data_IF_252160014010
#
_entry.id   IF_252160014010
#
_cell.length_a   1.000
_cell.length_b   1.000
_cell.length_c   1.000
_cell.angle_alpha   90.00
_cell.angle_beta   90.00
_cell.angle_gamma   90.00
#
_symmetry.space_group_name_H-M   'P 1'
#
loop_
_entity.id
_entity.type
_entity.pdbx_description
1 polymer ?
#
# COMPACT_ATOMS: atom_id res chain seq x y z
N UNK A 1 -11.96 1.76 -24.90
CA UNK A 1 -11.43 2.15 -24.07
C UNK A 1 -11.74 2.36 -22.81
N UNK A 2 -11.46 2.01 -21.53
CA UNK A 2 -12.48 1.83 -20.41
C UNK A 2 -12.28 3.27 -20.00
N UNK A 3 -13.23 3.95 -19.80
CA UNK A 3 -13.56 5.52 -19.33
C UNK A 3 -13.33 4.85 -17.65
N UNK A 4 -12.20 4.29 -16.65
CA UNK A 4 -11.95 4.14 -15.50
C UNK A 4 -11.85 4.84 -14.31
N UNK A 5 -12.47 4.67 -13.50
CA UNK A 5 -12.00 5.23 -12.19
C UNK A 5 -11.18 4.35 -11.62
N UNK A 6 -10.01 5.26 -11.66
CA UNK A 6 -8.64 4.19 -11.43
C UNK A 6 -8.67 4.41 -9.71
N UNK A 7 -8.04 3.29 -9.40
CA UNK A 7 -8.19 3.13 -7.64
C UNK A 7 -7.29 2.32 -7.72
N UNK A 8 -5.88 2.26 -6.67
CA UNK A 8 -5.23 0.93 -6.70
C UNK A 8 -5.73 0.33 -5.51
N UNK A 9 -6.51 0.30 -4.42
CA UNK A 9 -7.60 -0.53 -3.64
C UNK A 9 -8.60 -1.43 -4.41
N UNK A 10 -7.91 -2.57 -3.87
CA UNK A 10 -8.80 -4.25 -4.23
C UNK A 10 -9.83 -3.70 -3.89
N UNK A 11 -10.81 -3.44 -2.11
CA UNK A 11 -11.71 -3.05 -1.71
C UNK A 11 -12.78 -1.74 -2.38
N UNK A 12 -12.25 -0.91 -3.24
CA UNK A 12 -13.03 0.17 -4.15
C UNK A 12 -12.97 -0.27 -5.47
N UNK A 13 -12.11 -1.48 -5.75
CA UNK A 13 -12.53 -2.33 -6.75
C UNK A 13 -13.65 -3.19 -6.92
N UNK A 14 -13.69 -4.05 -5.82
CA UNK A 14 -15.32 -4.96 -5.54
C UNK A 14 -16.13 -3.83 -4.96
N UNK A 15 -16.17 -2.58 -4.36
CA UNK A 15 -17.42 -2.13 -3.96
C UNK A 15 -17.82 -1.35 -5.56
N UNK A 16 -17.22 -1.40 -6.64
CA UNK A 16 -17.77 -0.84 -7.95
C UNK A 16 -18.64 -2.10 -8.70
N UNK A 17 -17.74 -3.50 -8.27
CA UNK A 17 -18.61 -4.71 -9.14
C UNK A 17 -19.09 -6.20 -7.71
N UNK A 18 -20.05 -5.24 -7.18
CA UNK A 18 -20.38 -6.20 -5.87
C UNK A 18 -21.17 -7.49 -6.43
N UNK A 19 -21.53 -7.95 -7.75
CA UNK A 19 -21.90 -8.92 -8.31
C UNK A 19 -20.81 -10.31 -8.83
N UNK A 20 -19.83 -9.47 -8.53
CA UNK A 20 -18.81 -10.72 -9.43
C UNK A 20 -18.42 -11.73 -8.28
N UNK A 21 -18.72 -12.90 -9.55
CA UNK A 21 -17.99 -14.63 -8.47
C UNK A 21 -16.72 -14.29 -8.84
N UNK A 22 -16.38 -15.33 -7.82
CA UNK A 22 -14.67 -15.84 -8.09
C UNK A 22 -14.10 -14.55 -6.94
N UNK A 23 -14.80 -14.02 -6.03
CA UNK A 23 -14.19 -13.34 -4.83
C UNK A 23 -15.06 -13.86 -3.44
N UNK A 24 -13.90 -13.97 -3.05
CA UNK A 24 -14.40 -14.02 -1.09
C UNK A 24 -14.17 -12.78 -0.69
N UNK A 25 -14.64 -12.58 0.11
CA UNK A 25 -15.13 -11.23 1.24
C UNK A 25 -15.48 -11.67 2.67
N UNK A 26 -14.60 -11.12 3.57
CA UNK A 26 -14.62 -11.03 5.04
C UNK A 26 -14.82 -9.96 5.68
N UNK A 27 -15.42 -9.32 5.96
CA UNK A 27 -15.24 -7.85 7.03
C UNK A 27 -15.75 -8.08 8.47
N UNK A 28 -14.47 -7.71 9.46
CA UNK A 28 -14.53 -7.49 10.39
C UNK A 28 -14.52 -6.46 11.23
N UNK A 29 -15.62 -6.31 11.97
CA UNK A 29 -15.78 -4.57 12.63
C UNK A 29 -15.16 -4.96 13.97
N UNK A 30 -14.20 -3.87 14.15
CA UNK A 30 -13.25 -3.64 15.59
C UNK A 30 -13.40 -2.49 15.97
N UNK A 31 -13.29 -1.50 16.65
CA UNK A 31 -14.18 -0.93 17.80
C UNK A 31 -13.89 0.53 17.00
N UNK A 32 -12.63 0.81 16.33
CA UNK A 32 -12.46 1.55 15.81
C UNK A 32 -12.06 1.92 14.04
N UNK A 33 -11.87 0.59 14.23
CA UNK A 33 -11.27 -0.06 12.71
C UNK A 33 -12.24 -0.93 11.81
N UNK A 34 -11.82 -0.89 11.04
CA UNK A 34 -12.83 -2.23 10.02
C UNK A 34 -11.72 -3.25 9.19
N UNK A 35 -11.74 -4.49 9.26
CA UNK A 35 -10.43 -4.72 8.59
C UNK A 35 -11.57 -5.72 7.39
N UNK A 36 -10.77 -5.62 6.12
CA UNK A 36 -11.83 -5.70 5.21
C UNK A 36 -10.62 -6.97 4.38
N UNK A 37 -11.15 -8.33 3.97
CA UNK A 37 -10.40 -9.58 3.28
C UNK A 37 -10.69 -9.61 2.03
N UNK A 38 -10.23 -9.35 1.06
CA UNK A 38 -10.84 -9.91 -0.26
C UNK A 38 -9.40 -10.79 -0.47
N UNK A 39 -10.24 -12.12 -0.97
CA UNK A 39 -9.76 -13.02 -2.38
C UNK A 39 -10.08 -12.80 -3.04
N UNK A 40 -9.37 -13.16 -4.27
CA UNK A 40 -9.59 -12.95 -5.72
C UNK A 40 -9.19 -14.27 -5.98
N UNK A 41 -10.06 -15.44 -6.46
CA UNK A 41 -9.57 -16.94 -6.52
C UNK A 41 -9.82 -16.91 -8.29
N UNK A 42 -10.87 -16.21 -8.90
CA UNK A 42 -10.17 -16.86 -10.75
C UNK A 42 -9.82 -15.58 -11.87
N UNK A 43 -9.67 -15.90 -13.13
CA UNK A 43 -9.07 -14.93 -13.94
C UNK A 43 -10.37 -13.92 -14.41
N UNK A 44 -11.35 -14.82 -14.01
CA UNK A 44 -12.53 -13.30 -14.11
C UNK A 44 -12.63 -12.87 -13.82
N UNK A 45 -12.56 -12.33 -12.51
CA UNK A 45 -12.35 -11.77 -11.02
C UNK A 45 -11.52 -11.18 -11.46
N UNK A 46 -10.29 -11.35 -11.50
CA UNK A 46 -9.29 -10.93 -11.73
C UNK A 46 -8.81 -9.68 -12.40
N UNK A 47 -9.63 -9.97 -14.21
CA UNK A 47 -9.87 -8.98 -15.19
C UNK A 47 -11.04 -7.51 -14.42
N UNK A 48 -11.93 -8.38 -14.50
CA UNK A 48 -13.28 -7.32 -13.92
C UNK A 48 -12.36 -6.02 -13.15
N UNK A 49 -11.77 -6.70 -11.95
CA UNK A 49 -11.50 -6.12 -10.89
C UNK A 49 -10.26 -4.94 -10.70
N UNK A 50 -9.65 -5.68 -12.30
CA UNK A 50 -7.74 -4.72 -12.63
C UNK A 50 -6.93 -5.12 -11.35
N UNK A 51 -7.00 -5.82 -11.01
CA UNK A 51 -6.61 -7.00 -9.85
C UNK A 51 -6.07 -8.40 -9.98
N UNK A 52 -4.95 -8.31 -9.85
CA UNK A 52 -4.34 -10.55 -9.72
C UNK A 52 -5.10 -10.78 -8.95
N UNK A 53 -4.89 -12.17 -8.82
CA UNK A 53 -5.51 -13.12 -8.16
C UNK A 53 -4.79 -13.17 -7.10
N UNK A 54 -5.12 -13.10 -5.56
CA UNK A 54 -5.00 -13.26 -4.57
C UNK A 54 -5.17 -12.82 -3.49
N UNK A 55 -4.98 -12.56 -2.21
CA UNK A 55 -4.87 -12.15 -0.66
C UNK A 55 -4.86 -10.77 -1.32
N UNK A 56 -6.05 -9.83 -0.74
CA UNK A 56 -6.07 -8.15 -0.15
C UNK A 56 -6.93 -8.21 1.12
N UNK A 57 -6.19 -7.19 1.83
CA UNK A 57 -6.76 -6.80 3.27
C UNK A 57 -6.30 -5.36 3.25
N UNK A 58 -7.40 -4.91 3.35
CA UNK A 58 -7.75 -3.24 3.92
C UNK A 58 -8.16 -3.01 5.58
N UNK A 59 -7.19 -2.06 5.94
CA UNK A 59 -7.46 -2.04 7.57
C UNK A 59 -8.11 -0.24 6.87
N UNK A 60 -9.20 -0.19 7.44
CA UNK A 60 -9.82 1.09 7.23
C UNK A 60 -10.45 1.55 8.54
N UNK A 61 -9.80 2.68 9.21
CA UNK A 61 -9.70 3.55 10.45
C UNK A 61 -10.14 5.18 10.10
N UNK A 62 -11.41 5.17 9.80
CA UNK A 62 -12.01 6.97 9.26
C UNK A 62 -11.39 8.44 10.30
N UNK A 63 -11.12 7.45 11.82
CA UNK A 63 -10.90 8.12 13.43
C UNK A 63 -9.56 8.90 12.89
N UNK A 64 -8.17 7.82 12.00
CA UNK A 64 -7.03 8.90 11.56
C UNK A 64 -6.94 10.22 11.25
N UNK A 65 -7.95 10.56 10.31
CA UNK A 65 -7.58 12.06 10.02
C UNK A 65 -7.70 13.16 11.56
N UNK A 66 -7.68 12.81 12.75
CA UNK A 66 -7.59 13.46 13.88
C UNK A 66 -6.84 13.52 14.97
N UNK A 67 -6.31 11.97 14.17
CA UNK A 67 -4.55 11.73 14.76
C UNK A 67 -4.56 11.13 16.13
N UNK A 68 -5.63 10.11 16.65
CA UNK A 68 -5.55 10.00 17.71
C UNK A 68 -4.32 8.87 18.31
N UNK A 69 -3.94 9.08 19.02
CA UNK A 69 -2.03 8.23 19.23
C UNK A 69 -2.53 6.86 19.69
N UNK A 70 -3.55 6.65 20.55
CA UNK A 70 -3.90 5.11 20.62
C UNK A 70 -4.49 4.50 19.98
N UNK A 71 -4.95 5.04 18.37
CA UNK A 71 -5.39 4.69 17.19
C UNK A 71 -4.32 4.33 16.35
N UNK A 72 -2.74 4.78 16.51
CA UNK A 72 -1.52 4.51 15.98
C UNK A 72 -0.98 2.83 16.53
N UNK A 73 -1.31 2.87 17.80
CA UNK A 73 -0.63 1.83 18.35
C UNK A 73 -1.57 0.76 17.68
N UNK A 74 -3.04 0.54 17.78
CA UNK A 74 -4.09 -0.29 17.18
C UNK A 74 -4.11 -0.38 15.99
N UNK A 75 -4.06 0.73 14.82
CA UNK A 75 -3.35 -0.09 13.19
C UNK A 75 -2.18 -0.63 13.15
N UNK A 76 -0.75 -0.15 13.93
CA UNK A 76 0.07 -0.77 14.05
C UNK A 76 0.74 -2.30 14.30
N UNK A 77 -0.82 -2.56 15.58
CA UNK A 77 -0.69 -3.86 16.16
C UNK A 77 -1.90 -5.00 15.07
N UNK A 78 -2.67 -4.15 14.47
CA UNK A 78 -4.02 -4.88 13.51
C UNK A 78 -2.93 -5.28 11.81
N UNK A 79 -1.99 -4.34 11.35
CA UNK A 79 -0.71 -4.33 10.19
C UNK A 79 -0.02 -5.50 10.96
N UNK A 80 0.46 -5.81 12.27
CA UNK A 80 1.66 -7.21 12.26
C UNK A 80 0.31 -8.13 12.29
N UNK A 81 -0.44 -8.20 12.97
CA UNK A 81 -1.54 -9.08 12.98
C UNK A 81 -1.71 -9.82 11.33
N UNK A 82 -2.29 -9.26 10.45
CA UNK A 82 -2.43 -9.25 8.95
C UNK A 82 -1.23 -9.65 8.15
N UNK A 83 0.25 -9.03 8.80
CA UNK A 83 1.03 -9.32 8.15
C UNK A 83 1.98 -10.92 8.55
N UNK A 84 1.45 -11.48 9.55
CA UNK A 84 2.08 -12.24 10.72
C UNK A 84 0.82 -13.39 9.25
N UNK A 85 -0.10 -13.37 9.46
CA UNK A 85 -1.06 -14.09 8.50
C UNK A 85 -0.16 -14.52 7.29
N UNK A 86 0.12 -13.65 6.29
CA UNK A 86 1.05 -13.73 5.38
C UNK A 86 2.22 -13.89 5.16
N UNK A 87 2.81 -14.41 6.11
CA UNK A 87 3.96 -14.96 6.66
C UNK A 87 3.94 -16.75 6.30
N UNK A 88 3.26 -16.89 5.80
CA UNK A 88 3.26 -18.84 5.76
C UNK A 88 4.61 -19.31 5.17
N UNK A 89 4.95 -20.19 6.34
CA UNK A 89 6.12 -20.73 5.51
C UNK A 89 7.65 -20.13 6.03
N UNK A 90 7.90 -18.34 6.39
CA UNK A 90 9.21 -18.10 6.37
C UNK A 90 9.41 -18.40 7.93
N UNK A 91 10.54 -18.50 7.81
CA UNK A 91 11.37 -19.08 8.71
C UNK A 91 11.63 -18.13 9.85
N UNK A 92 12.06 -18.58 11.24
CA UNK A 92 12.45 -17.61 11.96
C UNK A 92 14.13 -17.00 11.80
N UNK A 93 14.67 -17.88 11.04
CA UNK A 93 15.86 -17.22 10.65
C UNK A 93 16.53 -17.11 9.04
N UNK A 94 15.30 -16.46 8.40
CA UNK A 94 15.00 -15.97 7.15
C UNK A 94 15.01 -14.61 6.98
N UNK A 95 15.50 -14.25 5.91
CA UNK A 95 16.44 -13.29 5.51
C UNK A 95 14.84 -12.61 4.84
N UNK A 96 14.93 -10.96 5.06
CA UNK A 96 13.67 -10.30 4.25
C UNK A 96 14.03 -9.01 4.08
N UNK A 97 13.57 -8.42 3.02
CA UNK A 97 14.32 -7.23 2.74
C UNK A 97 13.05 -6.66 2.21
N UNK A 98 13.24 -4.82 2.69
CA UNK A 98 11.74 -4.29 3.09
C UNK A 98 12.65 -3.17 2.04
N UNK A 99 11.61 -3.15 1.07
CA UNK A 99 12.02 -1.94 -0.05
C UNK A 99 10.54 -1.07 -0.26
N UNK A 100 11.20 0.22 0.20
CA UNK A 100 10.23 1.48 0.10
C UNK A 100 10.26 2.15 -1.17
N UNK A 101 9.77 1.87 -1.95
CA UNK A 101 9.09 2.12 -2.91
C UNK A 101 8.61 3.96 -3.33
N UNK A 102 9.03 4.72 -4.22
CA UNK A 102 8.75 5.97 -4.20
C UNK A 102 10.19 7.22 -3.98
N UNK A 103 9.67 8.45 -4.71
CA UNK A 103 10.34 9.60 -4.11
C UNK A 103 10.46 10.02 -3.41
N UNK A 104 11.60 10.04 -2.42
CA UNK A 104 11.79 10.64 -1.14
C UNK A 104 11.80 12.32 -1.79
N UNK A 105 12.12 12.84 -2.25
CA UNK A 105 11.71 14.39 -2.09
C UNK A 105 10.29 14.95 -2.37
N UNK A 106 9.40 14.10 -3.10
CA UNK A 106 7.97 14.40 -3.26
C UNK A 106 7.09 14.03 -2.08
N UNK A 107 6.95 14.66 -1.39
CA UNK A 107 6.07 14.36 -0.01
C UNK A 107 5.12 13.18 -0.33
N UNK A 108 3.85 13.62 -0.90
CA UNK A 108 3.37 12.58 -1.54
C UNK A 108 3.24 11.00 -2.03
N UNK A 109 4.66 10.88 -2.40
CA UNK A 109 5.54 9.79 -3.11
C UNK A 109 6.54 9.25 -2.03
N UNK A 110 6.51 9.94 -0.73
CA UNK A 110 7.85 9.50 -0.01
C UNK A 110 7.76 8.82 1.26
N UNK A 111 6.49 8.25 1.15
CA UNK A 111 6.05 7.13 2.28
C UNK A 111 7.05 6.00 1.79
N UNK A 112 7.52 5.10 1.09
CA UNK A 112 8.19 3.90 1.30
C UNK A 112 9.40 4.26 1.22
N UNK A 113 10.25 5.20 1.22
CA UNK A 113 11.48 6.04 1.67
C UNK A 113 11.81 5.79 3.20
N UNK A 114 10.71 7.10 3.77
CA UNK A 114 10.62 6.65 5.39
C UNK A 114 9.98 5.77 6.39
N UNK A 115 9.25 4.61 5.74
CA UNK A 115 9.06 3.44 6.36
C UNK A 115 10.18 3.03 6.51
N UNK A 116 10.89 2.56 4.90
CA UNK A 116 12.51 1.55 5.21
C UNK A 116 13.77 2.34 5.97
N UNK A 117 13.47 3.92 6.22
CA UNK A 117 14.35 4.09 7.36
C UNK A 117 14.17 3.98 8.70
N UNK A 118 12.99 3.45 9.04
CA UNK A 118 12.58 3.55 9.96
C UNK A 118 12.36 1.92 10.59
N UNK A 119 12.87 1.04 9.65
CA UNK A 119 12.44 -0.63 9.66
C UNK A 119 14.40 -1.08 10.12
N UNK A 120 14.04 -1.84 11.75
CA UNK A 120 15.11 -2.39 12.35
C UNK A 120 15.83 -3.36 11.17
N UNK A 121 17.12 -2.97 10.85
CA UNK A 121 17.89 -3.92 10.24
C UNK A 121 19.08 -4.40 10.89
N UNK A 122 18.77 -5.83 11.06
CA UNK A 122 19.66 -7.05 11.55
C UNK A 122 20.58 -7.68 10.69
N UNK A 123 20.42 -7.34 9.47
CA UNK A 123 21.37 -8.56 8.32
C UNK A 123 22.57 -8.71 8.66
N UNK A 124 23.04 -6.88 9.02
CA UNK A 124 24.48 -6.69 8.95
C UNK A 124 24.94 -7.65 10.54
N UNK A 125 24.39 -7.97 11.61
CA UNK A 125 24.74 -8.00 12.88
C UNK A 125 24.64 -9.40 12.32
N UNK A 126 23.35 -10.42 11.96
CA UNK A 126 23.62 -11.80 11.50
C UNK A 126 24.73 -12.18 10.97
N UNK A 127 24.94 -11.57 9.76
CA UNK A 127 26.46 -11.98 9.30
C UNK A 127 27.82 -11.89 10.02
N UNK A 128 27.68 -10.62 10.48
CA UNK A 128 29.33 -10.03 10.83
C UNK A 128 29.41 -10.50 12.59
N UNK A 129 28.04 -10.28 13.51
CA UNK A 129 28.45 -10.49 14.59
C UNK A 129 27.15 -11.41 15.24
N UNK A 130 27.09 -12.39 14.72
CA UNK A 130 25.91 -13.15 14.94
C UNK A 130 25.88 -13.80 16.75
N UNK A 131 27.10 -13.84 17.48
CA UNK A 131 27.36 -13.61 18.67
C UNK A 131 26.61 -12.53 19.63
N UNK A 132 26.56 -11.41 18.75
CA UNK A 132 26.62 -11.10 19.96
C UNK A 132 24.82 -10.59 19.67
N UNK A 133 23.90 -11.70 19.45
CA UNK A 133 21.98 -11.73 19.14
C UNK A 133 22.10 -12.62 20.16
N UNK A 134 21.21 -12.46 21.14
CA UNK A 134 20.55 -13.39 21.90
C UNK A 134 19.53 -14.58 21.53
N UNK A 135 19.91 -15.04 20.70
CA UNK A 135 19.43 -16.10 20.18
C UNK A 135 19.31 -15.86 18.60
N UNK A 136 18.51 -16.66 18.16
CA UNK A 136 17.99 -16.78 16.63
C UNK A 136 16.85 -15.32 16.42
N UNK A 137 17.85 -14.23 15.48
CA UNK A 137 16.78 -13.02 15.21
C UNK A 137 16.60 -13.42 13.60
N UNK A 138 15.73 -12.68 12.82
CA UNK A 138 15.49 -12.83 11.49
C UNK A 138 16.70 -11.89 11.09
N UNK A 139 17.08 -11.86 9.83
CA UNK A 139 17.67 -11.32 9.00
C UNK A 139 17.08 -10.24 8.14
N UNK A 140 17.33 -9.12 8.29
CA UNK A 140 16.46 -7.91 7.89
C UNK A 140 17.21 -7.07 7.18
N UNK A 141 17.11 -6.59 6.03
CA UNK A 141 17.46 -5.70 5.32
C UNK A 141 16.28 -4.58 5.03
N UNK A 142 17.03 -3.27 4.57
CA UNK A 142 15.96 -2.66 3.45
C UNK A 142 16.52 -1.54 2.98
N UNK A 143 16.03 -1.13 1.82
CA UNK A 143 16.33 -0.30 1.00
C UNK A 143 15.52 0.83 0.09
N UNK A 144 15.53 1.97 -0.12
CA UNK A 144 14.72 3.09 -0.98
C UNK A 144 15.26 3.00 -2.14
N UNK A 145 15.24 2.30 -3.06
CA UNK A 145 16.06 2.50 -4.21
C UNK A 145 15.73 4.33 -5.29
N UNK A 146 14.72 4.72 -4.96
CA UNK A 146 14.32 5.68 -5.56
C UNK A 146 13.64 5.78 -6.97
N UNK A 147 13.66 6.36 -7.68
CA UNK A 147 12.79 6.77 -9.03
C UNK A 147 13.76 6.61 -9.72
N UNK A 148 13.23 6.70 -11.47
CA UNK A 148 14.54 6.23 -12.57
C UNK A 148 14.33 7.94 -12.68
N UNK A 149 13.30 8.96 -13.07
CA UNK A 149 14.22 10.46 -12.67
C UNK A 149 15.15 10.80 -12.08
N UNK A 150 15.50 10.23 -11.10
CA UNK A 150 16.41 10.71 -9.54
C UNK A 150 17.57 9.71 -10.28
N UNK A 151 17.48 8.48 -10.29
CA UNK A 151 18.89 7.66 -10.57
C UNK A 151 19.20 7.46 -11.75
N UNK A 152 18.38 7.18 -12.48
CA UNK A 152 18.05 6.93 -14.16
C UNK A 152 18.26 5.62 -14.29
N UNK A 153 17.86 4.90 -13.46
CA UNK A 153 18.06 3.38 -13.25
C UNK A 153 16.72 3.11 -12.87
N UNK A 154 16.13 2.12 -13.66
CA UNK A 154 14.69 1.12 -13.30
C UNK A 154 14.66 0.88 -11.90
N UNK A 155 13.90 1.23 -11.14
CA UNK A 155 13.74 0.66 -9.55
C UNK A 155 13.71 -1.05 -9.65
N UNK A 156 13.13 -1.54 -10.52
CA UNK A 156 12.97 -3.00 -10.63
C UNK A 156 14.75 -3.61 -10.68
N UNK A 157 15.57 -2.93 -11.51
CA UNK A 157 16.72 -3.06 -11.74
C UNK A 157 17.53 -3.17 -10.35
N UNK A 158 17.47 -1.71 -9.66
CA UNK A 158 18.25 -1.61 -8.41
C UNK A 158 17.80 -3.07 -7.25
N UNK A 159 16.53 -3.10 -7.02
CA UNK A 159 15.74 -4.21 -6.45
C UNK A 159 16.20 -5.42 -6.84
N UNK A 160 16.52 -5.75 -7.85
CA UNK A 160 17.15 -7.23 -8.48
C UNK A 160 18.54 -7.99 -8.07
N UNK A 161 19.25 -6.17 -8.50
CA UNK A 161 20.82 -6.13 -8.42
C UNK A 161 20.70 -6.79 -6.11
N UNK A 162 19.98 -5.99 -5.49
CA UNK A 162 19.86 -6.08 -4.05
C UNK A 162 19.25 -7.20 -3.79
N UNK A 163 18.86 -8.24 -4.73
CA UNK A 163 18.04 -9.34 -4.72
C UNK A 163 19.00 -10.41 -4.37
N UNK A 164 19.87 -10.01 -5.73
CA UNK A 164 20.98 -11.55 -5.89
C UNK A 164 22.08 -11.45 -5.08
N UNK A 165 22.29 -10.30 -4.45
CA UNK A 165 23.27 -10.49 -3.03
C UNK A 165 22.75 -10.82 -1.64
N UNK A 166 21.47 -10.19 -1.37
CA UNK A 166 21.15 -10.01 0.31
C UNK A 166 20.64 -11.70 -0.09
N UNK A 167 19.99 -12.30 -1.10
CA UNK A 167 19.27 -13.66 -1.35
C UNK A 167 18.01 -13.49 -0.59
N UNK A 168 17.26 -12.86 -0.14
CA UNK A 168 16.17 -12.59 0.54
C UNK A 168 15.28 -14.04 0.38
N UNK A 169 14.37 -14.33 1.28
CA UNK A 169 13.30 -15.68 1.76
C UNK A 169 12.25 -14.81 1.00
N UNK A 170 12.12 -13.48 1.82
CA UNK A 170 10.90 -12.78 1.01
C UNK A 170 11.28 -11.26 1.13
N UNK A 171 10.09 -10.73 0.20
CA UNK A 171 10.37 -9.15 0.18
C UNK A 171 9.25 -8.20 0.62
N UNK A 172 9.41 -7.73 1.31
CA UNK A 172 7.98 -6.62 1.55
C UNK A 172 8.63 -5.42 0.90
N UNK A 173 7.08 -4.93 0.20
CA UNK A 173 7.15 -3.70 -0.54
C UNK A 173 6.13 -2.45 -0.29
N UNK A 174 6.68 -1.28 -0.04
CA UNK A 174 6.11 -0.36 0.81
C UNK A 174 5.69 0.48 -0.24
N UNK A 175 4.39 1.50 -0.69
CA UNK A 175 4.05 2.54 -1.39
C UNK A 175 3.59 3.70 -1.40
N UNK A 176 3.09 4.61 -1.90
CA UNK A 176 2.01 5.33 -1.52
C UNK A 176 0.88 4.93 -2.98
N UNK A 177 -0.45 4.71 -2.45
CA UNK A 177 -1.18 4.41 -3.58
C UNK A 177 -2.47 5.87 -4.08
N UNK A 178 -3.19 5.20 -5.37
CA UNK A 178 -3.95 6.46 -5.39
C UNK A 178 -5.50 5.69 -4.77
N UNK A 179 -6.14 6.65 -4.24
CA UNK A 179 -7.63 6.02 -4.22
C UNK A 179 -8.91 6.67 -4.91
N UNK A 180 -10.12 6.31 -4.93
CA UNK A 180 -11.00 7.12 -5.66
C UNK A 180 -11.73 8.05 -5.22
N UNK A 181 -11.71 7.52 -3.44
CA UNK A 181 -12.71 7.67 -2.82
C UNK A 181 -11.99 9.13 -1.64
N UNK A 182 -11.88 10.57 -1.58
CA UNK A 182 -11.16 11.31 -0.70
C UNK A 182 -11.08 10.85 0.58
N UNK A 183 -12.03 10.46 1.01
CA UNK A 183 -12.46 10.02 2.44
C UNK A 183 -11.03 8.55 3.06
N UNK A 184 -10.51 8.41 1.88
CA UNK A 184 -9.94 7.01 2.08
C UNK A 184 -8.39 7.38 2.52
N UNK A 185 -8.10 8.80 1.88
CA UNK A 185 -6.53 9.31 2.36
C UNK A 185 -6.32 9.40 3.47
N UNK A 186 -4.96 8.78 3.88
CA UNK A 186 -4.69 8.95 5.57
C UNK A 186 -5.69 8.26 6.20
N UNK A 187 -6.46 7.27 5.87
CA UNK A 187 -7.35 6.37 6.90
C UNK A 187 -7.40 4.71 6.55
N UNK A 188 -6.87 4.56 5.30
CA UNK A 188 -6.25 3.10 4.87
C UNK A 188 -5.42 2.66 4.74
N UNK A 189 -5.11 1.59 5.35
CA UNK A 189 -3.88 0.50 4.88
C UNK A 189 -3.97 -0.56 3.99
N UNK A 190 -3.57 -0.78 2.94
CA UNK A 190 -3.89 -1.75 2.17
C UNK A 190 -2.42 -3.08 2.02
N UNK A 191 -2.84 -4.32 2.18
CA UNK A 191 -1.72 -5.41 2.00
C UNK A 191 -2.21 -5.97 1.45
N UNK A 192 -1.19 -6.89 0.49
CA UNK A 192 -1.50 -8.08 -0.71
C UNK A 192 -0.61 -8.71 -0.68
N UNK A 193 -0.50 -9.85 -1.41
CA UNK A 193 0.75 -11.27 -1.73
C UNK A 193 0.57 -11.05 -2.75
N UNK A 194 0.05 -10.10 -3.73
CA UNK A 194 0.10 -10.33 -5.31
C UNK A 194 1.27 -9.51 -5.57
N UNK A 195 1.98 -8.33 -4.80
CA UNK A 195 2.86 -7.58 -5.28
C UNK A 195 2.62 -5.89 -5.32
N UNK A 196 2.74 -5.34 -6.15
CA UNK A 196 2.84 -4.30 -6.70
C UNK A 196 3.73 -3.57 -7.88
N UNK A 197 2.71 -2.98 -8.31
CA UNK A 197 3.51 -2.48 -10.23
C UNK A 197 3.57 -0.69 -9.45
N UNK A 198 4.84 -0.54 -8.94
CA UNK A 198 4.79 0.92 -9.08
C UNK A 198 4.54 1.97 -9.98
N UNK A 199 3.66 3.12 -9.98
CA UNK A 199 3.03 3.93 -10.83
C UNK A 199 1.70 3.46 -11.43
N UNK A 200 1.40 2.63 -11.26
CA UNK A 200 -0.14 1.93 -11.90
C UNK A 200 -1.37 2.72 -11.81
N UNK A 201 -1.16 3.57 -10.63
CA UNK A 201 -1.97 5.11 -10.57
C UNK A 201 -1.99 5.95 -11.56
N UNK A 202 -0.90 6.18 -12.05
CA UNK A 202 -0.57 7.05 -12.73
C UNK A 202 -0.17 6.63 -14.46
N UNK A 203 -0.74 5.56 -14.63
CA UNK A 203 -0.71 5.48 -15.77
C UNK A 203 0.89 4.35 -16.46
N UNK A 204 1.69 4.84 -15.52
CA UNK A 204 3.18 3.59 -15.64
C UNK A 204 2.75 1.81 -16.11
N UNK A 205 3.05 1.72 -16.57
CA UNK A 205 2.81 0.44 -16.87
C UNK A 205 4.42 -0.31 -16.74
N UNK A 206 4.93 -0.10 -15.72
CA UNK A 206 6.50 -0.69 -15.25
C UNK A 206 5.98 -2.54 -14.64
N UNK A 207 7.14 -2.87 -15.07
CA UNK A 207 7.34 -4.15 -14.18
C UNK A 207 6.69 -4.24 -13.00
N UNK A 208 5.84 -5.32 -12.50
CA UNK A 208 5.61 -5.57 -11.07
C UNK A 208 6.51 -5.88 -10.13
N UNK A 209 6.82 -5.53 -8.89
CA UNK A 209 7.09 -6.10 -7.80
C UNK A 209 6.70 -7.44 -7.67
N UNK A 210 6.25 -8.63 -8.18
CA UNK A 210 6.04 -9.57 -7.87
C UNK A 210 6.15 -10.76 -7.61
N UNK A 211 6.28 -12.19 -7.24
CA UNK A 211 6.70 -13.59 -7.09
C UNK A 211 7.34 -14.01 -8.20
N UNK A 212 6.25 -13.72 -8.85
CA UNK A 212 6.65 -14.23 -10.57
C UNK A 212 8.08 -13.87 -11.05
N UNK A 213 8.26 -12.20 -10.92
CA UNK A 213 9.49 -11.27 -11.30
C UNK A 213 10.40 -11.97 -10.19
N UNK A 214 10.19 -12.19 -9.10
CA UNK A 214 11.49 -12.16 -7.88
C UNK A 214 11.79 -13.41 -7.11
N UNK A 215 10.83 -14.69 -7.80
CA UNK A 215 11.24 -15.87 -7.53
C UNK A 215 10.91 -16.47 -6.03
N UNK A 216 10.32 -15.25 -5.27
CA UNK A 216 10.55 -15.07 -3.82
C UNK A 216 9.05 -14.71 -3.30
N UNK A 217 8.34 -15.03 -2.53
CA UNK A 217 7.08 -14.06 -1.93
C UNK A 217 7.10 -12.63 -2.16
N UNK A 218 6.27 -12.16 -1.81
CA UNK A 218 6.12 -10.77 -2.09
C UNK A 218 4.49 -10.11 -1.74
N UNK A 219 5.34 -9.38 -0.40
CA UNK A 219 3.98 -8.99 -0.20
C UNK A 219 3.98 -7.02 0.23
N UNK A 220 3.04 -6.83 -0.81
CA UNK A 220 3.15 -5.13 -0.96
C UNK A 220 1.74 -4.62 0.34
N UNK A 221 2.40 -3.20 0.72
CA UNK A 221 1.66 -2.23 1.70
C UNK A 221 1.53 -1.22 1.37
N UNK A 222 0.41 -0.50 0.80
CA UNK A 222 -0.21 0.95 0.63
C UNK A 222 -0.78 1.70 0.99
N UNK A 223 -0.37 3.03 0.71
CA UNK A 223 -1.67 3.46 1.42
C UNK A 223 -2.06 4.92 0.72
N UNK A 224 -3.66 4.99 0.70
CA UNK A 224 -3.86 6.19 -0.20
C UNK A 224 -3.18 7.61 0.08
N UNK A 225 -2.60 8.14 -0.49
CA UNK A 225 -1.81 9.66 -0.01
C UNK A 225 -3.06 10.56 -1.27
N UNK A 226 -3.09 10.21 -2.24
CA UNK A 226 -3.42 11.10 -3.94
C UNK A 226 -4.79 10.47 -3.82
N UNK A 227 -5.86 11.65 -4.85
CA UNK A 227 -6.86 11.47 -5.52
C UNK A 227 -6.59 11.64 -7.30
N UNK A 228 -7.19 11.27 -8.03
CA UNK A 228 -6.69 11.97 -9.32
C UNK A 228 -8.05 12.79 -9.37
N UNK A 229 -7.34 14.25 -9.99
CA UNK A 229 -8.51 15.07 -10.09
C UNK A 229 -9.95 14.73 -10.64
N UNK A 230 -9.63 13.67 -11.77
CA UNK A 230 -10.78 13.34 -12.67
C UNK A 230 -11.89 12.99 -11.56
N UNK A 231 -11.29 11.97 -10.71
CA UNK A 231 -12.24 11.26 -10.02
C UNK A 231 -12.95 12.28 -9.06
N UNK A 232 -12.50 12.65 -8.01
CA UNK A 232 -12.87 14.03 -7.51
C UNK A 232 -14.16 14.75 -8.28
N UNK A 233 -13.50 15.23 -9.04
CA UNK A 233 -14.94 15.48 -10.18
C UNK A 233 -16.23 14.54 -10.26
N UNK A 234 -15.79 13.15 -10.87
CA UNK A 234 -17.06 11.93 -10.47
C UNK A 234 -17.63 11.83 -9.45
N UNK A 235 -16.73 12.05 -8.29
CA UNK A 235 -17.11 11.72 -7.38
C UNK A 235 -18.21 12.80 -6.51
N UNK A 236 -18.14 14.53 -7.24
CA UNK A 236 -19.03 15.29 -7.17
C UNK A 236 -20.16 15.32 -7.53
N UNK A 237 -20.23 14.84 -9.49
CA UNK A 237 -21.20 14.77 -10.38
C UNK A 237 -22.39 13.63 -9.49
N UNK A 238 -21.52 12.76 -8.84
CA UNK A 238 -22.62 11.71 -8.32
C UNK A 238 -23.51 12.15 -7.33
N UNK A 239 -22.44 13.10 -6.35
CA UNK A 239 -23.23 13.50 -5.22
C UNK A 239 -24.48 14.66 -5.75
N UNK A 240 -24.27 15.38 -6.69
CA UNK A 240 -25.15 16.33 -6.83
C UNK A 240 -26.39 15.74 -7.59
N UNK A 241 -26.37 14.60 -8.26
CA UNK A 241 -27.38 13.82 -9.18
C UNK A 241 -28.02 13.00 -7.40
N UNK A 242 -27.58 12.77 -6.92
CA UNK A 242 -27.91 11.93 -5.66
C UNK A 242 -29.13 13.35 -5.04
N UNK A 243 -28.72 14.22 -4.23
CA UNK A 243 -29.40 15.22 -3.68
C UNK A 243 -30.22 15.89 -4.64
N UNK A 244 -30.14 16.30 -6.08
CA UNK A 244 -30.90 16.90 -7.47
C UNK A 244 -32.05 15.49 -7.93
N UNK A 245 -32.07 14.00 -7.26
CA UNK A 245 -32.73 13.70 -8.06
C UNK A 245 -32.69 13.50 -9.73
N UNK A 246 -31.39 13.73 -10.19
CA UNK A 246 -31.25 14.40 -11.81
C UNK A 246 -30.11 13.16 -11.69
N UNK A 247 -30.80 11.96 -12.02
CA UNK A 247 -29.84 10.76 -12.25
C UNK A 247 -29.79 10.52 -13.82
N UNK A 248 -30.60 11.12 -14.79
CA UNK A 248 -30.61 10.68 -16.27
C UNK A 248 -29.87 11.04 -16.93
N UNK A 249 -28.91 12.65 -16.60
CA UNK A 249 -27.75 12.86 -17.46
C UNK A 249 -26.58 12.50 -16.60
N UNK A 250 -26.64 12.11 -15.69
CA UNK A 250 -25.02 11.66 -14.73
C UNK A 250 -24.16 11.11 -15.44
N UNK A 251 -24.32 10.22 -16.60
CA UNK A 251 -23.62 9.25 -17.43
C UNK A 251 -22.81 10.41 -18.34
N UNK A 252 -23.74 11.19 -18.71
CA UNK A 252 -23.32 11.93 -20.07
C UNK A 252 -22.36 13.06 -19.00
N UNK A 253 -22.61 13.78 -17.95
CA UNK A 253 -21.82 14.61 -17.34
C UNK A 253 -20.84 14.17 -16.44
N UNK A 254 -20.42 12.63 -16.05
CA UNK A 254 -19.35 12.39 -15.98
C UNK A 254 -18.35 12.45 -17.34
N UNK A 255 -18.68 11.48 -18.64
CA UNK A 255 -17.94 11.68 -19.22
C UNK A 255 -17.50 13.08 -20.30
N UNK A 256 -18.50 13.83 -20.31
CA UNK A 256 -17.74 15.40 -20.19
C UNK A 256 -16.92 16.05 -19.51
N UNK A 257 -17.36 15.68 -18.06
CA UNK A 257 -16.01 16.25 -17.47
C UNK A 257 -14.81 15.41 -17.81
N UNK A 258 -14.63 14.02 -17.63
CA UNK A 258 -13.44 13.43 -17.85
C UNK A 258 -12.49 13.84 -18.92
N UNK A 259 -13.49 14.57 -20.28
CA UNK A 259 -12.84 14.95 -21.17
C UNK A 259 -12.47 16.01 -21.06
N UNK A 260 -13.32 17.14 -20.09
CA UNK A 260 -12.54 18.66 -20.39
C UNK A 260 -11.55 18.55 -19.23
N UNK A 261 -11.19 17.28 -18.00
CA UNK A 261 -9.78 17.33 -17.22
C UNK A 261 -8.85 16.69 -17.94
N UNK A 262 -8.99 16.01 -18.75
CA UNK A 262 -8.38 14.94 -19.41
C UNK A 262 -7.73 15.79 -20.26
N UNK A 263 -8.20 17.01 -21.02
CA UNK A 263 -7.59 18.31 -21.80
C UNK A 263 -7.19 19.57 -21.45
N UNK A 264 -7.31 19.35 -20.20
CA UNK A 264 -7.00 21.25 -19.41
C UNK A 264 -5.96 21.13 -17.82
N UNK A 265 -6.36 19.66 -17.50
CA UNK A 265 -5.47 19.34 -15.93
C UNK A 265 -4.63 17.81 -16.37
N UNK A 266 -4.96 17.60 -17.46
CA UNK A 266 -3.85 15.98 -17.84
C UNK A 266 -4.03 14.94 -16.38
N UNK A 267 -3.02 14.46 -15.74
CA UNK A 267 -2.87 13.78 -15.02
C UNK A 267 -2.74 13.88 -13.77
N UNK A 268 -3.04 15.56 -13.80
CA UNK A 268 -3.22 15.90 -12.15
C UNK A 268 -3.61 15.12 -10.83
N UNK A 269 -3.30 14.70 -9.95
CA UNK A 269 -3.24 14.34 -8.58
C UNK A 269 -3.32 15.75 -7.34
N UNK A 270 -4.58 15.36 -6.52
CA UNK A 270 -4.87 16.17 -5.23
C UNK A 270 -4.37 15.18 -4.10
N UNK A 271 -3.56 16.27 -3.37
CA UNK A 271 -3.43 15.38 -2.05
C UNK A 271 -3.81 16.68 -0.91
N UNK A 272 -4.05 15.98 0.52
CA UNK A 272 -4.08 16.83 1.81
C UNK A 272 -3.23 17.65 1.84
N UNK A 273 -3.30 19.17 2.42
CA UNK A 273 -2.72 20.51 2.76
C UNK A 273 -1.64 19.82 3.73
N UNK A 274 -2.11 19.05 4.38
CA UNK A 274 -1.43 18.73 5.73
C UNK A 274 -0.53 17.09 5.23
N UNK A 275 -0.15 17.07 4.36
CA UNK A 275 0.34 15.73 3.69
C UNK A 275 1.65 15.49 4.38
N UNK A 276 2.54 16.70 5.07
CA UNK A 276 4.04 16.20 5.54
C UNK A 276 3.65 15.29 6.77
N UNK A 277 2.46 15.78 7.90
CA UNK A 277 2.28 15.11 8.78
C UNK A 277 1.47 13.68 8.40
N UNK A 278 0.60 13.72 7.45
CA UNK A 278 -0.08 12.48 7.12
C UNK A 278 0.97 11.53 6.73
N UNK A 279 2.35 11.56 5.70
CA UNK A 279 3.16 10.63 5.89
C UNK A 279 3.96 10.34 6.82
N UNK A 280 4.20 11.41 7.94
CA UNK A 280 5.06 10.85 8.16
C UNK A 280 4.55 9.65 10.06
N UNK A 281 3.50 10.20 10.31
CA UNK A 281 2.10 9.90 11.17
C UNK A 281 2.41 7.93 10.42
N UNK A 282 1.80 7.88 9.00
CA UNK A 282 1.31 6.68 8.69
C UNK A 282 2.82 5.72 8.44
N UNK A 283 3.69 6.46 8.09
CA UNK A 283 5.33 6.05 7.69
C UNK A 283 5.63 5.53 9.45
N UNK A 284 5.35 5.85 10.20
CA UNK A 284 5.86 5.60 11.74
C UNK A 284 4.56 4.35 12.08
N UNK A 285 3.46 3.62 11.75
CA UNK A 285 2.64 3.05 12.08
C UNK A 285 2.96 1.58 10.65
N UNK A 286 3.29 2.11 10.04
CA UNK A 286 3.63 1.02 8.74
C UNK A 286 4.67 0.52 9.71
N UNK A 287 6.10 1.55 9.98
CA UNK A 287 7.55 0.54 10.27
C UNK A 287 6.97 -0.16 11.48
N UNK A 288 6.17 0.64 12.45
CA UNK A 288 6.22 -0.38 13.59
C UNK A 288 5.40 -1.33 13.59
N UNK A 289 4.53 -1.77 12.85
CA UNK A 289 3.74 -2.87 12.67
C UNK A 289 4.39 -3.75 11.89
N UNK A 290 5.53 -3.21 10.81
CA UNK A 290 6.43 -4.33 10.11
C UNK A 290 7.14 -4.83 11.19
N UNK A 291 7.90 -3.98 12.10
CA UNK A 291 9.24 -4.41 12.99
C UNK A 291 7.91 -5.54 14.26
N UNK A 292 7.20 -5.34 14.63
CA UNK A 292 6.47 -5.94 15.15
C UNK A 292 6.21 -7.53 14.66
N UNK A 293 5.44 -7.42 13.64
CA UNK A 293 6.16 -8.78 12.47
C UNK A 293 6.68 -9.67 12.55
N UNK A 294 7.68 -8.49 11.98
CA UNK A 294 9.37 -9.50 11.94
C UNK A 294 10.19 -9.98 13.13
N UNK A 295 9.87 -9.06 14.32
CA UNK A 295 10.69 -9.22 15.65
C UNK A 295 9.65 -10.26 16.25
N UNK A 296 8.21 -10.15 16.79
CA UNK A 296 7.20 -10.63 17.58
C UNK A 296 7.52 -9.82 18.82
N UNK A 297 8.18 -8.92 18.73
CA UNK A 297 7.48 -7.63 20.36
C UNK A 297 6.30 -6.56 19.91
N UNK A 298 6.01 -6.17 20.91
CA UNK A 298 5.31 -5.33 21.44
C UNK A 298 5.16 -3.80 20.94
N UNK A 299 4.29 -3.25 20.68
CA UNK A 299 4.07 -2.19 20.20
C UNK A 299 5.15 -0.97 21.37
N UNK A 300 4.88 -1.14 22.17
CA UNK A 300 6.06 -0.46 23.20
C UNK A 300 7.48 -0.65 22.88
N UNK A 301 8.12 -2.04 22.78
CA UNK A 301 9.46 -2.32 22.74
C UNK A 301 9.53 -2.12 21.35
N UNK A 302 9.18 -1.72 20.53
CA UNK A 302 9.42 -1.10 19.33
C UNK A 302 9.83 0.12 18.91
N UNK A 303 8.73 1.04 19.74
CA UNK A 303 8.87 2.45 19.65
C UNK A 303 10.11 2.93 20.38
N UNK A 304 10.28 2.25 21.61
CA UNK A 304 11.27 2.79 22.29
C UNK A 304 13.02 2.34 21.42
N UNK A 305 13.03 1.78 20.77
CA UNK A 305 14.10 1.23 19.70
C UNK A 305 14.45 2.27 18.52
N UNK A 306 12.54 2.74 18.15
CA UNK A 306 12.92 3.70 17.19
C UNK A 306 12.76 5.35 17.28
N UNK A 307 12.63 5.29 18.52
CA UNK A 307 12.83 6.47 18.85
C UNK A 307 15.06 7.32 19.45
#
# INVERSE_FOLDING_TARGET
MSSGIRTDLALESRELNPDIEGVEEQTEERERMTVSRIKITDRTAAKKLDKPIGKYVTLDAPELCNRPLDLFEQMSAALSEELRDMFTGLKDDATVLVVGLGNRSITSDSLGPRVAERIYVTRHVTEYMPDALPGTVRSVCSVAPGVLGVTGIETMEIVRGVKEYAKPDMIIAIDALASRRAARINTTIQLTDTGISPGSGIGNNRKGLNSEVFGVPVIAIGVPLVVHAATITQEVISLIADKTGLHGDEEKLKRLAEQVISENLGQMVVTPKDIDSIVEDMSGIIATGINMALFGKSYEDVRMLIA
#
